data_IF_264868969603
#
_entry.id   IF_264868969603
#
_cell.length_a   1.000
_cell.length_b   1.000
_cell.length_c   1.000
_cell.angle_alpha   90.00
_cell.angle_beta   90.00
_cell.angle_gamma   90.00
#
_symmetry.space_group_name_H-M   'P 1'
#
loop_
_entity.id
_entity.type
_entity.pdbx_description
1 polymer ?
#
# COMPACT_ATOMS: atom_id res chain seq x y z
N UNK A 1 9.38 25.15 -57.01
CA UNK A 1 9.57 25.82 -56.04
C UNK A 1 9.42 25.13 -55.04
N UNK A 2 9.68 24.53 -54.44
CA UNK A 2 9.23 23.89 -53.03
C UNK A 2 8.67 22.48 -53.00
N UNK A 3 9.55 21.53 -52.41
CA UNK A 3 9.25 20.12 -51.79
C UNK A 3 9.43 21.04 -50.34
N UNK A 4 8.47 19.69 -49.46
CA UNK A 4 9.38 19.29 -48.38
C UNK A 4 7.57 18.72 -47.64
N UNK A 5 8.22 17.18 -47.76
CA UNK A 5 8.02 15.66 -47.20
C UNK A 5 6.90 15.61 -45.58
N UNK A 6 5.58 14.83 -45.79
CA UNK A 6 5.52 13.90 -45.17
C UNK A 6 5.53 13.71 -43.50
N UNK A 7 4.27 13.58 -42.98
CA UNK A 7 4.06 13.19 -41.88
C UNK A 7 2.91 12.33 -42.13
N UNK A 8 2.90 10.83 -41.91
CA UNK A 8 1.65 9.73 -42.07
C UNK A 8 1.68 9.35 -39.99
N UNK A 9 0.28 9.18 -39.85
CA UNK A 9 -0.08 8.18 -38.95
C UNK A 9 -1.24 7.34 -39.35
N UNK A 10 -1.19 6.43 -39.14
CA UNK A 10 -2.20 5.11 -39.79
C UNK A 10 -2.96 5.13 -38.51
N UNK A 11 -4.37 4.69 -38.93
CA UNK A 11 -5.74 4.47 -38.30
C UNK A 11 -5.67 3.32 -36.81
N UNK A 12 -6.02 3.62 -36.05
CA UNK A 12 -6.18 2.73 -34.76
C UNK A 12 -7.52 2.28 -34.49
N UNK A 13 -7.75 1.08 -35.64
CA UNK A 13 -8.84 0.01 -35.41
C UNK A 13 -8.21 -1.14 -34.56
N UNK A 14 -8.83 -1.09 -33.11
CA UNK A 14 -8.73 -1.98 -32.19
C UNK A 14 -10.15 -2.20 -31.43
N UNK A 15 -11.22 -2.48 -31.99
CA UNK A 15 -11.81 -3.31 -30.67
C UNK A 15 -11.80 -4.76 -30.90
N UNK A 16 -11.34 -5.33 -29.56
CA UNK A 16 -10.67 -6.64 -29.02
C UNK A 16 -10.22 -6.11 -27.95
N UNK A 17 -10.47 -6.65 -26.45
CA UNK A 17 -11.69 -8.01 -26.11
C UNK A 17 -12.43 -7.75 -25.23
N UNK A 18 -13.66 -8.40 -25.24
CA UNK A 18 -14.26 -8.73 -23.89
C UNK A 18 -13.24 -10.25 -23.39
N UNK A 19 -12.95 -10.68 -22.18
CA UNK A 19 -12.08 -11.91 -21.94
C UNK A 19 -10.54 -11.05 -21.26
N UNK A 20 -10.53 -10.56 -20.34
CA UNK A 20 -10.03 -10.19 -19.27
C UNK A 20 -10.68 -11.17 -18.08
N UNK A 21 -11.25 -12.29 -18.87
CA UNK A 21 -11.11 -13.91 -18.60
C UNK A 21 -10.20 -14.25 -17.44
N UNK A 22 -10.54 -14.33 -16.47
CA UNK A 22 -10.37 -14.84 -15.37
C UNK A 22 -8.87 -15.78 -15.17
N UNK A 23 -8.44 -15.11 -14.83
CA UNK A 23 -6.96 -15.84 -14.28
C UNK A 23 -6.16 -14.78 -13.36
N UNK A 24 -7.08 -14.21 -11.80
CA UNK A 24 -7.02 -14.12 -10.47
C UNK A 24 -7.44 -15.43 -10.18
N UNK A 25 -8.21 -16.37 -11.10
CA UNK A 25 -8.06 -17.65 -10.11
C UNK A 25 -6.60 -18.02 -10.33
N UNK A 26 -7.17 -18.38 -8.39
CA UNK A 26 -5.83 -18.31 -7.22
C UNK A 26 -4.81 -17.91 -6.71
N UNK A 27 -5.33 -17.20 -5.76
CA UNK A 27 -4.83 -17.17 -4.73
C UNK A 27 -3.65 -18.10 -4.82
N UNK A 28 -1.93 -17.45 -4.99
CA UNK A 28 -0.75 -18.14 -4.36
C UNK A 28 -1.09 -18.84 -2.62
N UNK A 29 -2.21 -19.97 -2.90
CA UNK A 29 -2.73 -20.63 -2.25
C UNK A 29 -2.20 -21.17 -0.10
N UNK A 30 -2.44 -20.23 0.39
CA UNK A 30 -1.32 -20.14 1.52
C UNK A 30 -0.22 -19.95 2.06
N UNK A 31 1.02 -19.49 0.97
CA UNK A 31 2.58 -19.55 1.06
C UNK A 31 2.72 -18.42 0.90
N UNK A 32 1.97 -17.61 -0.09
CA UNK A 32 2.59 -15.65 0.29
C UNK A 32 1.89 -14.72 1.30
N UNK A 33 0.65 -15.23 1.72
CA UNK A 33 0.05 -15.12 2.77
C UNK A 33 0.80 -15.53 4.16
N UNK A 34 0.66 -16.69 4.60
CA UNK A 34 1.89 -17.39 5.81
C UNK A 34 3.02 -16.35 5.05
N UNK A 35 3.91 -16.75 4.05
CA UNK A 35 4.96 -15.36 4.48
C UNK A 35 5.05 -14.38 4.68
N UNK A 36 3.86 -13.52 4.08
CA UNK A 36 3.58 -11.85 4.65
C UNK A 36 3.48 -12.23 5.97
N UNK A 37 2.67 -12.88 6.79
CA UNK A 37 2.65 -13.62 8.21
C UNK A 37 3.69 -13.17 8.55
N UNK A 38 4.78 -14.12 8.34
CA UNK A 38 5.61 -14.18 9.17
C UNK A 38 6.41 -13.22 9.11
N UNK A 39 6.39 -12.49 7.92
CA UNK A 39 7.45 -11.11 7.42
C UNK A 39 7.23 -10.28 8.36
N UNK A 40 5.57 -10.26 8.45
CA UNK A 40 4.85 -9.12 9.34
C UNK A 40 5.17 -9.29 10.73
N UNK A 41 5.63 -10.68 11.33
CA UNK A 41 5.93 -10.97 12.96
C UNK A 41 7.39 -11.08 12.91
N UNK A 42 8.37 -11.35 11.94
CA UNK A 42 9.78 -11.02 12.12
C UNK A 42 10.30 -9.22 12.06
N UNK A 43 9.54 -8.69 11.74
CA UNK A 43 9.85 -6.97 11.91
C UNK A 43 9.43 -6.39 12.72
N UNK A 44 8.09 -6.62 13.04
CA UNK A 44 7.71 -6.40 14.27
C UNK A 44 7.63 -6.95 15.82
N UNK A 45 7.98 -7.85 15.75
CA UNK A 45 7.96 -8.67 16.76
C UNK A 45 7.15 -9.37 17.05
N UNK A 46 5.77 -9.15 16.77
CA UNK A 46 4.55 -9.53 17.34
C UNK A 46 4.55 -11.15 17.47
N UNK A 47 4.45 -10.87 18.77
CA UNK A 47 3.79 -12.49 19.48
C UNK A 47 3.04 -13.76 18.51
N UNK A 48 3.51 -14.38 18.19
CA UNK A 48 3.29 -15.78 17.70
C UNK A 48 1.26 -15.95 18.03
N UNK A 49 1.04 -15.76 19.07
CA UNK A 49 -0.51 -15.89 20.00
C UNK A 49 -0.89 -14.58 19.29
N UNK A 50 -0.73 -13.80 18.87
CA UNK A 50 -1.52 -12.11 18.32
C UNK A 50 -1.73 -13.07 16.92
N UNK A 51 -3.54 -12.50 16.92
CA UNK A 51 -4.38 -12.93 15.21
C UNK A 51 -3.47 -12.18 14.86
N UNK A 52 -3.00 -12.55 13.50
CA UNK A 52 -2.84 -11.46 12.70
C UNK A 52 -3.95 -11.11 11.36
N UNK A 53 -4.36 -10.55 10.66
CA UNK A 53 -6.01 -10.77 10.05
C UNK A 53 -5.71 -9.85 9.26
N UNK A 54 -6.47 -9.62 7.77
CA UNK A 54 -6.93 -8.92 6.64
C UNK A 54 -6.55 -7.15 7.66
N UNK A 55 -7.73 -7.16 8.06
CA UNK A 55 -8.25 -5.92 9.17
C UNK A 55 -7.15 -5.43 10.43
N UNK A 56 -6.05 -6.63 10.17
CA UNK A 56 -5.07 -5.89 11.04
C UNK A 56 -4.21 -4.43 10.60
N UNK A 57 -4.07 -3.77 11.20
CA UNK A 57 -3.28 -2.66 11.08
C UNK A 57 -1.96 -2.22 11.88
N UNK A 58 -1.11 -1.63 10.61
CA UNK A 58 0.12 -1.63 10.94
C UNK A 58 0.57 -0.85 12.10
N UNK A 59 -0.36 0.44 12.10
CA UNK A 59 0.20 1.62 13.26
C UNK A 59 -0.60 1.27 14.74
N UNK A 60 -1.76 0.97 14.12
CA UNK A 60 -3.12 1.17 15.80
C UNK A 60 -3.14 -0.88 16.17
N UNK A 61 -2.64 -1.25 15.44
CA UNK A 61 -2.48 -2.91 16.20
C UNK A 61 -1.21 -3.27 16.35
N UNK A 62 -0.47 -3.12 15.33
CA UNK A 62 1.25 -3.60 15.71
C UNK A 62 1.81 -2.44 15.84
N UNK A 63 1.66 -1.37 15.99
CA UNK A 63 2.91 -0.03 16.90
C UNK A 63 3.75 0.63 15.77
N UNK A 64 3.28 -0.30 14.17
CA UNK A 64 4.90 0.21 13.53
C UNK A 64 4.12 1.84 12.86
N UNK A 65 5.58 2.74 13.14
CA UNK A 65 4.70 4.24 13.32
C UNK A 65 6.22 4.78 13.18
N UNK A 66 6.19 6.03 12.39
CA UNK A 66 7.73 6.67 12.25
C UNK A 66 8.71 6.38 11.35
N UNK A 67 9.65 6.03 12.18
CA UNK A 67 11.10 5.47 11.58
C UNK A 67 10.96 3.79 11.48
N UNK A 68 10.04 3.24 12.05
CA UNK A 68 9.98 2.06 11.93
C UNK A 68 8.94 1.61 10.84
N UNK A 69 7.98 2.78 10.88
CA UNK A 69 6.92 2.64 9.61
C UNK A 69 7.79 2.64 8.60
N UNK A 70 8.62 3.49 8.16
CA UNK A 70 9.52 3.95 6.82
C UNK A 70 10.77 2.31 6.80
N UNK A 71 11.32 2.05 7.87
CA UNK A 71 12.25 1.00 7.56
C UNK A 71 11.41 -0.49 7.27
N UNK A 72 9.99 -0.27 7.64
CA UNK A 72 9.17 -1.65 7.84
C UNK A 72 8.39 -1.88 5.95
N UNK A 73 8.07 -0.53 5.58
CA UNK A 73 7.66 -0.56 4.28
C UNK A 73 9.03 -0.37 2.94
N UNK A 74 9.92 0.12 3.31
CA UNK A 74 11.03 -0.59 2.22
C UNK A 74 11.28 -1.74 2.42
N UNK A 75 11.38 -2.21 3.74
CA UNK A 75 12.15 -3.73 3.53
C UNK A 75 10.64 -4.87 3.25
N UNK A 76 9.29 -4.21 3.12
CA UNK A 76 7.98 -4.66 2.50
C UNK A 76 8.66 -4.58 1.01
N UNK A 77 8.66 -3.45 0.36
CA UNK A 77 8.40 -3.83 -1.32
C UNK A 77 10.01 -3.87 -1.53
N UNK A 78 11.05 -3.94 -0.86
CA UNK A 78 12.03 -5.10 -1.76
C UNK A 78 12.41 -6.84 -1.47
N UNK A 79 11.17 -7.40 -0.29
CA UNK A 79 11.31 -8.81 0.28
C UNK A 79 10.16 -9.30 -0.68
N UNK A 80 9.30 -8.44 -1.07
CA UNK A 80 8.13 -9.24 -1.65
C UNK A 80 8.25 -8.45 -3.32
N UNK A 81 8.87 -7.58 -3.96
CA UNK A 81 9.51 -7.05 -5.27
C UNK A 81 8.39 -6.68 -5.59
N UNK A 82 7.85 -5.96 -4.59
CA UNK A 82 6.20 -5.06 -5.21
C UNK A 82 6.61 -3.57 -5.59
N UNK A 83 6.38 -3.14 -6.90
CA UNK A 83 6.80 -2.13 -7.03
C UNK A 83 6.26 -0.55 -6.73
N UNK A 84 6.93 0.35 -5.99
CA UNK A 84 6.10 1.14 -4.80
C UNK A 84 4.78 1.74 -5.93
N UNK A 85 5.07 1.86 -7.15
CA UNK A 85 3.92 2.73 -7.75
C UNK A 85 3.33 4.35 -6.75
N UNK A 86 2.12 4.37 -6.66
CA UNK A 86 2.20 5.68 -5.94
C UNK A 86 1.60 5.89 -4.43
N UNK A 87 2.75 5.03 -3.65
CA UNK A 87 3.13 5.24 -2.43
C UNK A 87 3.30 6.24 -1.85
N UNK A 88 2.83 6.87 -0.87
CA UNK A 88 2.96 7.87 -0.25
C UNK A 88 3.20 7.69 1.02
N UNK A 89 4.16 7.97 1.58
CA UNK A 89 4.54 7.37 3.22
C UNK A 89 3.41 8.93 3.90
N UNK A 90 3.65 9.85 4.02
CA UNK A 90 2.87 11.29 4.16
C UNK A 90 1.42 10.74 4.52
N UNK A 91 0.75 10.16 3.56
CA UNK A 91 -0.69 9.98 3.34
C UNK A 91 -0.60 8.37 4.32
N UNK A 92 0.05 7.56 4.93
CA UNK A 92 -0.47 6.29 5.89
C UNK A 92 0.16 6.58 7.45
N UNK A 93 1.52 7.31 7.15
CA UNK A 93 2.01 7.52 8.75
C UNK A 93 2.66 8.78 8.59
N UNK A 94 2.56 8.92 10.71
CA UNK A 94 3.08 10.44 11.16
C UNK A 94 4.69 10.41 10.38
N UNK A 95 5.31 10.98 9.60
CA UNK A 95 6.85 10.91 9.93
C UNK A 95 7.61 11.67 11.30
N UNK A 96 8.44 11.42 12.00
CA UNK A 96 8.69 11.90 13.23
C UNK A 96 9.26 12.92 13.97
N UNK A 97 9.59 13.95 12.71
CA UNK A 97 9.63 15.23 12.53
C UNK A 97 8.33 15.92 13.05
N UNK A 98 7.44 15.46 11.93
CA UNK A 98 6.09 16.07 12.13
C UNK A 98 5.75 15.28 13.63
N UNK A 99 5.55 14.23 13.77
CA UNK A 99 4.87 13.30 15.23
C UNK A 99 4.99 14.11 16.44
N UNK A 100 6.08 15.13 16.70
CA UNK A 100 6.08 15.66 18.07
C UNK A 100 5.48 16.95 18.06
N UNK A 101 5.41 17.78 17.04
CA UNK A 101 5.32 19.08 16.48
C UNK A 101 3.37 18.86 16.73
N UNK A 102 2.53 17.86 15.98
CA UNK A 102 1.55 17.19 15.77
C UNK A 102 1.22 17.22 17.73
N UNK A 103 1.88 16.36 18.09
CA UNK A 103 1.43 16.01 18.97
C UNK A 103 1.11 17.23 20.58
N UNK A 104 2.13 18.13 20.55
CA UNK A 104 1.81 19.40 21.01
C UNK A 104 0.52 20.12 20.75
N UNK A 105 0.25 20.07 18.79
CA UNK A 105 -0.77 20.88 18.15
C UNK A 105 -2.06 20.17 18.94
N UNK A 106 -2.32 18.41 18.80
CA UNK A 106 -3.23 17.91 19.39
C UNK A 106 -3.62 18.11 20.63
N UNK A 107 -2.78 18.11 21.69
CA UNK A 107 -3.35 18.91 23.19
C UNK A 107 -4.01 19.66 23.11
N UNK A 108 -4.02 21.06 22.29
CA UNK A 108 -4.62 22.06 22.23
C UNK A 108 -5.77 22.34 21.07
N UNK A 109 -6.23 21.29 20.37
CA UNK A 109 -7.14 21.22 19.68
C UNK A 109 -7.70 20.16 19.03
N UNK A 110 -8.90 19.31 19.60
CA UNK A 110 -9.43 17.73 18.67
C UNK A 110 -9.82 18.06 17.69
N UNK A 111 -10.75 18.80 17.30
CA UNK A 111 -10.69 18.89 15.57
C UNK A 111 -9.52 18.65 15.08
N UNK A 112 -8.52 19.67 15.66
CA UNK A 112 -7.17 19.17 14.61
C UNK A 112 -6.69 17.73 15.04
N UNK A 113 -6.84 17.08 15.80
CA UNK A 113 -6.84 15.41 15.80
C UNK A 113 -7.46 14.35 14.59
N UNK A 114 -8.86 14.97 14.71
CA UNK A 114 -9.33 14.66 13.39
C UNK A 114 -9.15 14.89 11.79
N UNK A 115 -8.11 15.59 11.52
CA UNK A 115 -7.56 16.36 10.34
C UNK A 115 -6.41 15.91 10.21
N UNK A 116 -5.69 14.88 11.09
CA UNK A 116 -4.33 14.03 11.36
C UNK A 116 -4.90 12.51 10.80
N UNK A 117 -6.33 12.62 11.06
CA UNK A 117 -7.01 10.62 10.45
C UNK A 117 -6.49 10.55 9.40
N UNK A 118 -5.33 9.70 9.35
CA UNK A 118 -4.49 9.10 8.06
C UNK A 118 -5.87 7.74 7.72
N UNK A 119 -5.45 7.46 6.63
CA UNK A 119 -5.63 5.92 6.21
C UNK A 119 -4.68 5.10 6.84
N UNK A 120 -5.80 3.93 7.15
CA UNK A 120 -4.49 3.00 7.78
C UNK A 120 -3.95 1.77 6.83
N UNK A 121 -3.01 1.85 6.92
CA UNK A 121 -1.89 0.20 6.37
C UNK A 121 -2.84 -0.80 7.05
N UNK A 122 -3.37 -1.62 6.65
CA UNK A 122 -4.00 -2.92 7.10
C UNK A 122 -2.78 -3.94 6.26
N UNK A 123 -2.82 -5.51 6.82
CA UNK A 123 -2.41 -6.24 6.07
C UNK A 123 -3.02 -6.92 4.95
N UNK A 124 -4.34 -6.85 4.71
CA UNK A 124 -5.05 -7.01 3.54
C UNK A 124 -4.52 -6.28 2.43
N UNK A 125 -4.13 -4.95 2.94
CA UNK A 125 -3.65 -4.26 1.98
C UNK A 125 -2.07 -4.24 1.34
N UNK A 126 -1.47 -4.77 2.07
CA UNK A 126 -0.30 -5.69 1.94
C UNK A 126 -0.10 -6.85 0.88
N UNK A 127 -1.16 -7.74 1.80
CA UNK A 127 -1.12 -8.89 0.98
C UNK A 127 -1.93 -8.70 -0.80
N UNK A 128 -2.50 -7.35 -0.64
CA UNK A 128 -2.96 -7.27 -2.69
C UNK A 128 -2.03 -6.45 -3.05
N UNK A 129 -1.31 -5.83 -2.61
CA UNK A 129 0.18 -5.20 -3.50
C UNK A 129 0.98 -6.34 -3.51
N UNK A 130 1.16 -7.40 -2.84
CA UNK A 130 2.04 -8.36 -3.24
C UNK A 130 1.16 -9.19 -4.18
N UNK A 131 0.07 -9.24 -4.13
CA UNK A 131 -0.89 -10.49 -4.96
C UNK A 131 -0.75 -9.58 -6.52
N UNK A 132 -0.79 -8.37 -6.68
CA UNK A 132 -1.09 -7.52 -7.65
C UNK A 132 0.00 -7.01 -8.39
N UNK A 133 1.79 -7.11 -7.40
CA UNK A 133 3.14 -6.98 -7.84
C UNK A 133 3.11 -5.07 -7.45
N UNK A 134 1.89 -4.57 -7.30
CA UNK A 134 2.42 -2.92 -7.15
C UNK A 134 1.38 -2.61 -5.89
N UNK A 135 1.94 -0.99 -5.78
CA UNK A 135 0.94 -0.16 -4.97
C UNK A 135 0.11 0.28 -5.45
N UNK A 136 -1.34 0.75 -5.40
CA UNK A 136 -1.91 0.97 -5.85
C UNK A 136 -2.94 1.76 -4.92
N UNK A 137 -2.83 2.69 -4.19
CA UNK A 137 -3.34 3.41 -2.96
C UNK A 137 -4.81 3.58 -3.32
N UNK A 138 -5.37 4.04 -4.26
CA UNK A 138 -6.69 4.42 -4.75
C UNK A 138 -7.52 2.63 -4.52
N UNK A 139 -6.97 1.45 -5.14
CA UNK A 139 -7.40 0.41 -5.13
C UNK A 139 -7.62 -0.36 -4.11
N UNK A 140 -6.39 -0.60 -3.31
CA UNK A 140 -5.84 -1.26 -1.94
C UNK A 140 -7.02 -0.13 -1.00
N UNK A 141 -7.47 0.66 -0.93
CA UNK A 141 -8.33 1.72 0.22
C UNK A 141 -9.74 1.43 -0.20
N UNK A 142 -9.54 1.34 -1.10
CA UNK A 142 -11.40 1.45 -2.08
C UNK A 142 -11.73 -0.25 -1.23
N UNK A 143 -10.84 -1.37 -1.31
CA UNK A 143 -11.12 -2.63 -0.47
C UNK A 143 -11.13 -2.64 1.02
N UNK A 144 -10.49 -2.28 1.35
CA UNK A 144 -9.64 -2.47 2.66
C UNK A 144 -10.48 -0.98 4.07
N UNK A 145 -10.88 -0.31 3.25
CA UNK A 145 -10.67 1.28 4.38
C UNK A 145 -12.01 1.72 3.48
N UNK A 146 -12.72 0.96 2.62
CA UNK A 146 -13.88 2.04 1.86
C UNK A 146 -15.23 1.41 2.85
#
# INVERSE_FOLDING_TARGET
MGGHRRLAAPANTAQTNGHYKRHIDRFACGSQLSRLVDFVRATTGASKRKPITADTKLEDDLGVSGIEAEAFMEKFFDAFKVDIGDFSFDRYFVNEGSGIILSLITLLSRKRREALTRVPVTVGMLADAVASGRWDSQALEARHNG
#
